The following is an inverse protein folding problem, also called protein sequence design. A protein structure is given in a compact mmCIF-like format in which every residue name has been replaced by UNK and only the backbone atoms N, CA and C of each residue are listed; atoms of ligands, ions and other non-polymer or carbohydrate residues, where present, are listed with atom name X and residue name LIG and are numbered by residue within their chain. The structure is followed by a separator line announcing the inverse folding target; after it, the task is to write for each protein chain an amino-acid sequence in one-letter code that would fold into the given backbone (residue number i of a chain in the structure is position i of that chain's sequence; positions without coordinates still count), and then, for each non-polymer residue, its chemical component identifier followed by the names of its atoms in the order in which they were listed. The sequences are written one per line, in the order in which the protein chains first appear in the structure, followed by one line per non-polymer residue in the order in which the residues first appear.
data_IF_625070268353
#
_entry.id   IF_625070268353
#
_cell.length_a   1.000
_cell.length_b   1.000
_cell.length_c   1.000
_cell.angle_alpha   90.00
_cell.angle_beta   90.00
_cell.angle_gamma   90.00
#
_symmetry.space_group_name_H-M   'P 1'
#
loop_
_entity.id
_entity.type
_entity.pdbx_description
1 polymer ?
#
# COMPACT_ATOMS: atom_id res chain seq x y z
N UNK A 1 4.44 -13.79 -8.05
CA UNK A 1 3.37 -12.27 -7.59
C UNK A 1 4.17 -12.76 -6.07
N UNK A 2 4.30 -11.73 -5.36
CA UNK A 2 4.45 -11.67 -3.67
C UNK A 2 3.37 -11.11 -3.11
N UNK A 3 2.70 -11.85 -2.66
CA UNK A 3 2.04 -11.79 -1.47
C UNK A 3 1.72 -11.65 0.09
N UNK A 4 0.77 -10.55 0.72
CA UNK A 4 1.19 -10.71 1.83
C UNK A 4 0.31 -11.86 2.54
N UNK A 5 0.92 -12.86 3.18
CA UNK A 5 0.14 -14.08 4.19
C UNK A 5 -0.88 -12.67 5.11
N UNK A 6 -0.78 -11.98 5.80
CA UNK A 6 -1.66 -11.28 6.49
C UNK A 6 -2.60 -10.29 6.02
N UNK A 7 -2.84 -10.10 5.05
CA UNK A 7 -3.65 -8.56 4.38
C UNK A 7 -4.03 -8.94 2.73
N UNK A 8 -3.40 -9.83 2.51
CA UNK A 8 -3.54 -10.71 0.90
C UNK A 8 -3.03 -9.59 -0.25
N UNK A 9 -2.88 -8.66 0.05
CA UNK A 9 -2.30 -7.49 -0.58
C UNK A 9 -1.03 -8.04 -2.09
N UNK A 10 -0.88 -7.69 -3.34
CA UNK A 10 0.38 -7.31 -3.87
C UNK A 10 1.29 -6.97 -3.00
N UNK A 11 2.63 -7.07 -3.24
CA UNK A 11 3.57 -6.81 -2.38
C UNK A 11 4.26 -5.96 -3.56
N UNK A 12 4.26 -4.56 -3.90
CA UNK A 12 5.45 -3.84 -4.98
C UNK A 12 6.41 -3.16 -4.09
N UNK A 13 6.74 -3.68 -3.13
CA UNK A 13 7.86 -3.02 -2.49
C UNK A 13 8.88 -4.16 -1.38
N UNK A 14 9.44 -3.58 -1.10
CA UNK A 14 10.69 -4.84 -0.16
C UNK A 14 9.96 -5.16 1.40
N UNK A 15 9.17 -6.40 1.40
CA UNK A 15 8.59 -6.72 2.73
C UNK A 15 9.16 -6.94 3.79
N UNK A 16 8.52 -7.66 4.50
CA UNK A 16 8.62 -8.03 6.09
C UNK A 16 8.97 -9.70 6.08
N UNK A 17 9.97 -10.17 5.97
CA UNK A 17 10.02 -11.92 6.21
C UNK A 17 10.20 -12.37 7.63
N UNK A 18 9.36 -13.33 8.11
CA UNK A 18 9.39 -13.64 8.99
C UNK A 18 9.28 -15.28 9.40
N UNK A 19 10.36 -15.84 9.53
CA UNK A 19 10.06 -17.47 9.56
C UNK A 19 9.80 -17.86 8.04
N UNK A 20 8.82 -18.73 7.73
CA UNK A 20 8.56 -19.11 6.07
C UNK A 20 7.76 -17.85 5.76
N UNK A 21 7.04 -16.87 5.85
CA UNK A 21 5.63 -15.93 6.01
C UNK A 21 6.38 -14.95 5.41
N UNK A 22 5.74 -14.27 4.16
CA UNK A 22 5.82 -12.93 3.84
C UNK A 22 4.82 -11.98 4.24
N UNK A 23 5.15 -10.88 4.64
CA UNK A 23 4.37 -9.86 5.15
C UNK A 23 4.63 -8.44 4.95
N UNK A 24 3.26 -7.49 3.82
CA UNK A 24 3.39 -6.10 3.77
C UNK A 24 4.35 -5.29 4.23
N UNK A 25 4.16 -5.55 5.90
CA UNK A 25 3.95 -4.65 6.94
C UNK A 25 4.74 -5.34 8.28
N UNK A 26 5.22 -4.78 9.02
CA UNK A 26 4.98 -5.83 10.51
C UNK A 26 3.96 -5.79 11.30
N UNK A 27 2.91 -4.87 10.82
CA UNK A 27 1.83 -5.12 11.76
C UNK A 27 0.92 -6.64 10.85
N UNK A 28 1.25 -6.99 9.98
CA UNK A 28 0.80 -8.08 9.37
C UNK A 28 1.37 -9.15 10.27
N UNK A 29 3.10 -8.81 10.34
CA UNK A 29 3.85 -9.72 10.89
C UNK A 29 3.54 -10.09 12.29
N UNK A 30 2.49 -9.27 12.63
CA UNK A 30 1.99 -9.66 14.20
C UNK A 30 0.85 -10.27 14.00
N UNK A 31 0.12 -10.49 13.03
CA UNK A 31 -1.66 -10.95 13.08
C UNK A 31 -2.42 -10.00 13.80
N UNK A 32 -2.17 -8.20 13.41
CA UNK A 32 -2.96 -7.90 13.71
C UNK A 32 -3.26 -6.89 12.48
N UNK A 33 -4.50 -6.16 12.45
CA UNK A 33 -5.29 -5.73 11.54
C UNK A 33 -4.40 -4.46 10.51
N UNK A 34 -4.04 -4.19 9.60
CA UNK A 34 -3.62 -3.12 8.81
C UNK A 34 -4.42 -2.80 7.62
N UNK A 35 -3.94 -1.42 7.48
CA UNK A 35 -4.58 -0.47 6.36
C UNK A 35 -4.17 -0.64 5.09
N UNK A 36 -3.43 -1.49 4.64
CA UNK A 36 -2.26 -1.43 3.49
C UNK A 36 -3.03 -1.94 2.48
N UNK A 37 -4.14 -2.63 2.11
CA UNK A 37 -5.28 -2.91 0.92
C UNK A 37 -5.58 -1.99 0.93
N UNK A 38 -5.72 -0.53 1.85
CA UNK A 38 -6.51 0.22 0.85
C UNK A 38 -5.64 1.54 0.61
N UNK A 39 -4.26 1.05 0.73
CA UNK A 39 -3.41 2.18 -0.13
C UNK A 39 -3.20 1.55 -1.45
N UNK A 40 -3.59 0.62 -1.68
CA UNK A 40 -3.34 -0.16 -2.99
C UNK A 40 -4.25 0.41 -3.96
N UNK A 41 -4.98 0.95 -3.81
CA UNK A 41 -6.23 1.26 -4.64
C UNK A 41 -6.21 2.98 -4.57
N UNK A 42 -5.61 3.82 -3.84
CA UNK A 42 -5.14 5.49 -4.37
C UNK A 42 -4.56 5.49 -5.69
N UNK A 43 -5.54 6.34 -6.66
CA UNK A 43 -5.09 7.06 -7.69
C UNK A 43 -3.42 7.27 -7.67
N UNK A 44 -2.90 6.82 -8.65
CA UNK A 44 -1.73 7.84 -9.22
C UNK A 44 -1.47 9.33 -8.49
N UNK A 45 -0.99 9.10 -7.86
CA UNK A 45 -0.88 11.14 -7.37
C UNK A 45 -0.02 11.89 -8.64
N UNK A 46 -1.00 12.34 -9.28
CA UNK A 46 -0.43 12.97 -10.56
C UNK A 46 -0.58 14.62 -10.15
N UNK A 47 0.52 15.12 -10.23
CA UNK A 47 1.29 16.82 -9.96
C UNK A 47 0.61 17.48 -10.65
N UNK A 48 0.14 17.26 -12.23
CA UNK A 48 -0.19 18.07 -12.87
C UNK A 48 -2.29 18.17 -12.69
N UNK A 49 -2.55 17.73 -11.73
CA UNK A 49 -4.04 17.63 -11.37
C UNK A 49 -4.63 18.62 -10.38
N UNK A 50 -3.21 19.15 -9.90
CA UNK A 50 -3.66 19.91 -8.39
C UNK A 50 -3.11 21.48 -9.22
N UNK A 51 -3.00 21.46 -10.65
CA UNK A 51 -2.46 23.10 -11.55
C UNK A 51 -3.76 23.92 -11.87
N UNK A 52 -4.62 23.35 -11.45
CA UNK A 52 -6.20 24.08 -12.33
C UNK A 52 -7.44 24.51 -11.50
N UNK A 53 -6.47 24.91 -10.29
CA UNK A 53 -8.38 25.70 -9.18
C UNK A 53 -7.79 27.41 -9.31
N UNK A 54 -6.94 27.76 -10.02
CA UNK A 54 -7.06 29.01 -10.23
C UNK A 54 -6.99 29.99 -11.29
N UNK A 55 -7.94 30.09 -12.39
CA UNK A 55 -8.33 30.77 -13.49
C UNK A 55 -9.64 31.61 -12.59
N UNK A 56 -9.71 32.66 -11.85
CA UNK A 56 -10.91 33.31 -12.08
C UNK A 56 -11.08 33.81 -13.04
N UNK A 57 -12.56 34.43 -13.86
CA UNK A 57 -12.87 34.62 -15.32
C UNK A 57 -12.56 36.37 -15.23
#
# INVERSE_FOLDING_TARGET
MLICDGCGVEITWAPVRQKDRIFCCKTCARGLPCRCDELSDTEPFDPRLDRFEFLPD
#
